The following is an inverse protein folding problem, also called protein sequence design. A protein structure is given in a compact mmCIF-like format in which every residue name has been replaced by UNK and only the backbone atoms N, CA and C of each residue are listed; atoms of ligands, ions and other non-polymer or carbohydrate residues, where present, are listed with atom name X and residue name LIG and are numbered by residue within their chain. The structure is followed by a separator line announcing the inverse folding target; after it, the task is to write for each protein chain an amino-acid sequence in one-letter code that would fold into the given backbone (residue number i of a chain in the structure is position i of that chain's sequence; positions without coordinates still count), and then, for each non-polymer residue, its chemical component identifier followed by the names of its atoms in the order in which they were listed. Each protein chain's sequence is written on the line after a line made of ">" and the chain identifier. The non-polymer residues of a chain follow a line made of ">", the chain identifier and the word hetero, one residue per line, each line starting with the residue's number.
data_IF_684935531392
#
_entry.id   IF_684935531392
#
_cell.length_a   1.000
_cell.length_b   1.000
_cell.length_c   1.000
_cell.angle_alpha   90.00
_cell.angle_beta   90.00
_cell.angle_gamma   90.00
#
_symmetry.space_group_name_H-M   'P 1'
#
loop_
_entity.id
_entity.type
_entity.pdbx_description
1 polymer ?
#
# COMPACT_ATOMS: atom_id res chain seq x y z
N UNK A 1 26.99 22.93 3.40
CA UNK A 1 26.34 21.41 4.78
C UNK A 1 25.29 21.71 5.03
N UNK A 2 25.46 22.93 5.53
CA UNK A 2 23.86 23.71 6.31
C UNK A 2 22.49 23.09 6.06
N UNK A 3 22.02 23.07 4.16
CA UNK A 3 21.28 22.27 3.81
C UNK A 3 21.16 20.68 3.98
N UNK A 4 22.23 20.29 4.20
CA UNK A 4 22.48 18.54 4.30
C UNK A 4 21.59 18.34 5.93
N UNK A 5 22.06 19.11 6.78
CA UNK A 5 22.02 19.23 7.94
C UNK A 5 20.60 19.00 8.59
N UNK A 6 19.39 20.00 7.78
CA UNK A 6 18.13 20.12 7.66
C UNK A 6 17.86 18.70 6.88
N UNK A 7 18.12 17.84 5.94
CA UNK A 7 17.58 16.70 5.41
C UNK A 7 16.81 15.69 6.48
N UNK A 8 17.75 15.48 7.10
CA UNK A 8 16.76 14.43 8.32
C UNK A 8 15.87 14.70 8.78
N UNK A 9 15.94 15.98 9.23
CA UNK A 9 14.36 16.21 9.86
C UNK A 9 13.03 16.77 8.85
N UNK A 10 13.80 17.13 8.06
CA UNK A 10 12.47 17.51 6.99
C UNK A 10 12.04 15.60 6.87
N UNK A 11 12.85 14.90 6.36
CA UNK A 11 12.88 13.38 5.91
C UNK A 11 11.84 13.22 6.83
N UNK A 12 11.99 12.76 8.07
CA UNK A 12 11.50 12.16 9.19
C UNK A 12 10.30 12.81 9.55
N UNK A 13 9.77 14.29 9.51
CA UNK A 13 8.70 15.04 9.71
C UNK A 13 7.35 14.55 8.63
N UNK A 14 8.03 14.92 7.26
CA UNK A 14 7.33 14.71 6.46
C UNK A 14 6.88 12.87 6.19
N UNK A 15 7.65 12.31 6.47
CA UNK A 15 7.42 10.49 6.07
C UNK A 15 6.50 10.87 7.34
N UNK A 16 7.07 10.77 8.76
CA UNK A 16 5.87 9.65 9.63
C UNK A 16 4.29 10.70 9.60
N UNK A 17 4.55 11.88 8.88
CA UNK A 17 3.11 12.63 8.62
C UNK A 17 2.10 11.88 7.51
N UNK A 18 3.34 11.59 6.37
CA UNK A 18 2.37 10.44 5.43
C UNK A 18 2.29 9.23 5.84
N UNK A 19 3.01 8.68 6.56
CA UNK A 19 2.43 7.74 7.27
C UNK A 19 1.59 7.31 7.94
N UNK A 20 1.58 8.06 8.94
CA UNK A 20 0.27 8.67 9.74
C UNK A 20 -0.82 8.53 9.03
N UNK A 21 -1.15 9.08 7.88
CA UNK A 21 -2.70 9.30 7.00
C UNK A 21 -2.76 7.59 5.93
N UNK A 22 -1.57 7.29 6.04
CA UNK A 22 -1.60 5.71 5.50
C UNK A 22 -2.60 4.83 6.61
N UNK A 23 -2.47 5.12 7.85
CA UNK A 23 -3.13 4.32 9.15
C UNK A 23 -4.28 5.21 9.83
N UNK A 24 -4.94 6.40 8.71
CA UNK A 24 -6.14 6.94 9.18
C UNK A 24 -5.71 8.07 10.42
N UNK A 25 -4.36 7.81 11.04
CA UNK A 25 -4.32 9.05 12.27
C UNK A 25 -4.20 9.98 11.70
N UNK A 26 -5.00 10.98 12.57
CA UNK A 26 -4.81 12.67 12.19
C UNK A 26 -4.34 13.52 12.67
N UNK A 27 -4.36 13.23 14.05
CA UNK A 27 -3.32 13.62 15.40
C UNK A 27 -2.03 12.96 15.62
N UNK A 28 -1.15 13.60 16.13
CA UNK A 28 0.29 13.20 16.37
C UNK A 28 0.26 12.32 17.73
N UNK A 29 0.58 11.44 17.70
CA UNK A 29 1.40 10.93 18.91
C UNK A 29 2.08 10.28 18.75
N UNK A 30 3.52 10.26 19.84
CA UNK A 30 4.87 9.98 19.84
C UNK A 30 4.92 8.62 19.83
N UNK A 31 4.17 7.31 19.92
CA UNK A 31 4.05 6.36 19.62
C UNK A 31 3.99 6.16 18.54
N UNK A 32 3.23 6.26 17.86
CA UNK A 32 2.67 6.04 16.33
C UNK A 32 4.17 5.75 15.09
N UNK A 33 5.06 6.19 15.65
CA UNK A 33 5.90 5.56 14.79
C UNK A 33 6.67 4.01 15.19
N UNK A 34 6.08 3.77 16.46
CA UNK A 34 6.36 2.21 16.92
C UNK A 34 5.13 1.26 16.97
N UNK A 35 3.60 1.77 16.80
CA UNK A 35 3.00 1.36 16.07
C UNK A 35 3.12 0.74 14.36
N UNK A 36 3.25 2.45 13.95
CA UNK A 36 3.44 1.63 12.14
C UNK A 36 4.86 0.42 12.19
N UNK A 37 5.89 0.44 12.67
CA UNK A 37 7.02 -0.34 12.75
C UNK A 37 6.57 -1.64 13.07
N UNK A 38 5.46 -1.53 14.09
CA UNK A 38 4.98 -2.84 14.88
C UNK A 38 4.18 -3.57 13.27
N UNK A 39 3.98 -2.91 12.32
CA UNK A 39 2.85 -3.04 11.77
C UNK A 39 3.51 -3.94 10.23
N UNK A 40 5.11 -3.08 10.03
CA UNK A 40 5.98 -3.74 9.19
C UNK A 40 6.90 -4.82 9.73
N UNK A 41 7.05 -5.26 10.94
CA UNK A 41 7.18 -6.37 11.59
C UNK A 41 6.78 -7.84 11.20
N UNK A 42 5.21 -7.25 11.20
CA UNK A 42 3.87 -8.11 10.96
C UNK A 42 4.38 -8.71 9.20
N UNK A 43 4.09 -7.61 8.61
CA UNK A 43 4.63 -7.87 6.82
C UNK A 43 5.69 -8.74 6.79
N UNK A 44 6.95 -8.19 7.29
CA UNK A 44 8.19 -8.75 7.29
C UNK A 44 8.07 -10.22 7.45
N UNK A 45 8.03 -10.01 8.72
CA UNK A 45 7.77 -11.76 9.16
C UNK A 45 7.15 -12.68 8.17
N UNK A 46 5.60 -12.50 8.06
CA UNK A 46 4.95 -13.36 7.42
C UNK A 46 4.68 -13.09 5.90
N UNK A 47 6.16 -12.22 5.44
CA UNK A 47 5.82 -11.57 3.77
C UNK A 47 4.14 -11.24 3.46
N UNK A 48 4.07 -10.46 3.76
CA UNK A 48 2.44 -9.94 3.24
C UNK A 48 2.80 -8.37 2.74
N UNK A 49 1.92 -8.82 1.52
CA UNK A 49 1.89 -7.68 0.69
C UNK A 49 2.12 -6.07 1.31
N UNK A 50 2.42 -5.63 0.84
CA UNK A 50 2.57 -4.25 1.49
C UNK A 50 1.23 -3.28 1.50
N UNK A 51 1.44 -3.18 0.10
CA UNK A 51 0.20 -2.35 -0.86
C UNK A 51 -1.30 -3.02 -0.14
N UNK A 52 -1.48 -3.83 -0.30
CA UNK A 52 -2.94 -5.02 0.09
C UNK A 52 -3.11 -4.72 1.61
N UNK A 53 -1.61 -4.85 2.26
CA UNK A 53 -2.25 -5.13 3.61
C UNK A 53 -2.41 -3.45 3.93
N UNK A 54 -2.13 -2.51 3.49
CA UNK A 54 -2.40 -1.06 3.81
C UNK A 54 -3.34 -0.99 3.31
N UNK A 55 -4.20 -1.22 2.31
CA UNK A 55 -5.61 -1.02 1.56
C UNK A 55 -6.65 -1.51 2.24
N UNK A 56 -6.25 -3.24 3.13
CA UNK A 56 -6.86 -3.61 4.28
C UNK A 56 -7.33 -3.51 5.59
N UNK A 57 -6.49 -2.06 5.54
CA UNK A 57 -6.83 -1.28 7.15
C UNK A 57 -7.95 -0.42 7.06
N UNK A 58 -8.55 -0.19 6.07
CA UNK A 58 -9.87 0.24 5.59
C UNK A 58 -11.63 -0.52 5.68
N UNK A 59 -11.11 -1.82 6.48
CA UNK A 59 -12.00 -2.94 6.80
C UNK A 59 -11.08 -3.95 7.98
N UNK A 60 -11.14 -3.59 8.86
CA UNK A 60 -10.15 -3.93 10.39
C UNK A 60 -11.35 -5.37 10.07
N UNK A 61 -12.59 -5.09 10.20
CA UNK A 61 -13.32 -6.53 10.48
C UNK A 61 -12.65 -7.92 10.16
N UNK A 62 -12.53 -7.74 8.19
CA UNK A 62 -11.72 -8.20 7.44
C UNK A 62 -10.57 -9.02 7.85
N UNK A 63 -9.93 -7.97 7.99
CA UNK A 63 -7.97 -8.11 8.18
C UNK A 63 -7.61 -8.54 9.53
N UNK A 64 -9.43 -8.49 10.88
CA UNK A 64 -9.01 -9.17 12.00
C UNK A 64 -9.14 -10.95 11.67
N UNK A 65 -9.65 -11.41 10.78
CA UNK A 65 -9.67 -12.61 10.45
C UNK A 65 -8.53 -13.19 10.08
N UNK A 66 -6.85 -12.56 9.99
CA UNK A 66 -5.72 -12.75 9.31
C UNK A 66 -5.03 -12.84 10.98
N UNK A 67 -5.01 -14.08 11.75
CA UNK A 67 -4.13 -13.88 12.95
C UNK A 67 -3.01 -13.83 13.12
N UNK A 68 -2.05 -12.95 11.80
CA UNK A 68 -0.89 -12.69 11.99
C UNK A 68 -1.06 -11.10 12.27
N UNK A 69 -1.95 -10.05 12.63
CA UNK A 69 -2.61 -8.90 12.81
C UNK A 69 -2.90 -8.66 14.21
N UNK A 70 -3.17 -10.03 14.81
CA UNK A 70 -4.09 -10.05 15.73
C UNK A 70 -3.51 -8.94 17.23
N UNK A 71 -2.38 -9.04 18.08
CA UNK A 71 -1.75 -8.58 18.58
C UNK A 71 -1.72 -6.97 18.30
N UNK A 72 -1.36 -6.68 16.74
CA UNK A 72 -1.29 -5.41 16.15
C UNK A 72 -2.56 -4.65 16.32
N UNK A 73 -3.11 -5.08 15.83
CA UNK A 73 -4.86 -4.58 15.80
C UNK A 73 -5.23 -4.09 17.28
N UNK A 74 -5.15 -5.30 18.27
CA UNK A 74 -5.46 -4.04 19.99
C UNK A 74 -4.74 -2.97 19.81
N UNK A 75 -3.69 -2.78 19.88
CA UNK A 75 -3.01 -1.90 19.65
C UNK A 75 -3.45 -0.56 18.82
N UNK A 76 -3.63 -0.91 17.47
CA UNK A 76 -4.25 -0.29 16.86
C UNK A 76 -5.62 0.84 17.13
N UNK A 77 -6.31 -0.32 17.88
CA UNK A 77 -7.88 -0.24 18.03
C UNK A 77 -7.39 0.75 19.06
N UNK A 78 -7.13 0.57 20.29
CA UNK A 78 -6.66 1.92 21.28
C UNK A 78 -6.20 2.88 20.90
N UNK A 79 -5.07 2.93 19.92
CA UNK A 79 -4.68 4.22 19.34
C UNK A 79 -6.34 5.13 18.88
N UNK A 80 -6.51 4.05 17.58
CA UNK A 80 -7.69 4.89 17.03
C UNK A 80 -8.93 4.99 18.09
N UNK A 81 -8.93 5.14 18.93
CA UNK A 81 -10.25 5.30 20.28
C UNK A 81 -9.96 6.17 20.63
N UNK A 82 -8.73 6.93 20.60
CA UNK A 82 -8.27 7.90 20.91
C UNK A 82 -8.80 9.29 20.24
N UNK A 83 -9.16 9.18 19.04
CA UNK A 83 -9.44 10.06 17.81
C UNK A 83 -10.42 9.96 17.67
N UNK A 84 -11.33 10.74 17.73
CA UNK A 84 -12.67 11.24 16.82
C UNK A 84 -12.14 11.55 15.29
N UNK A 85 -12.64 10.19 14.22
CA UNK A 85 -12.89 10.87 13.17
C UNK A 85 -13.67 9.82 12.59
N UNK A 86 -14.92 10.27 11.83
CA UNK A 86 -15.71 9.88 11.45
C UNK A 86 -15.95 9.44 9.81
N UNK A 87 -14.01 10.18 9.38
CA UNK A 87 -13.98 10.48 7.64
C UNK A 87 -12.62 8.75 7.72
N UNK A 88 -12.46 8.05 8.47
CA UNK A 88 -11.20 7.31 8.62
C UNK A 88 -10.51 6.64 7.15
N UNK A 89 -11.68 6.26 7.01
CA UNK A 89 -12.22 4.79 6.36
C UNK A 89 -11.99 5.53 4.63
N UNK A 90 -12.06 6.80 4.28
CA UNK A 90 -12.02 7.58 3.30
C UNK A 90 -11.04 8.16 3.30
N UNK A 91 -10.17 8.43 3.89
CA UNK A 91 -9.15 8.88 4.19
C UNK A 91 -8.12 8.14 4.00
N UNK A 92 -8.19 6.93 4.46
CA UNK A 92 -7.09 5.96 4.07
C UNK A 92 -7.23 5.51 3.01
N UNK A 93 -7.95 5.31 2.45
CA UNK A 93 -8.67 4.88 0.74
C UNK A 93 -8.12 6.04 -0.04
N UNK A 94 -8.26 7.51 0.25
CA UNK A 94 -7.12 8.52 -0.87
C UNK A 94 -5.89 8.45 -0.82
N UNK A 95 -5.29 7.88 -0.04
CA UNK A 95 -3.86 7.92 0.62
C UNK A 95 -3.31 6.70 0.32
N UNK A 96 -3.46 5.30 0.14
CA UNK A 96 -4.01 3.89 0.25
C UNK A 96 -3.75 3.03 -1.16
N UNK A 97 -3.36 3.16 -2.54
CA UNK A 97 -3.62 2.81 -3.79
C UNK A 97 -4.16 1.70 -3.46
N UNK A 98 -5.22 1.47 -4.27
CA UNK A 98 -5.81 -0.34 -4.36
C UNK A 98 -4.95 -0.82 -5.79
N UNK A 99 -4.53 -0.33 -6.64
CA UNK A 99 -4.01 -0.36 -7.85
C UNK A 99 -2.48 0.05 -7.50
N UNK A 100 -1.28 -0.86 -8.00
CA UNK A 100 0.05 -0.20 -8.51
C UNK A 100 0.41 -0.72 -9.33
N UNK A 101 1.98 -0.52 -9.91
CA UNK A 101 2.11 -1.09 -11.41
C UNK A 101 2.97 -2.14 -10.79
N UNK A 102 2.37 -3.32 -10.84
CA UNK A 102 3.34 -4.78 -10.18
C UNK A 102 4.09 -5.41 -11.35
N UNK A 103 5.73 -5.48 -10.79
CA UNK A 103 6.08 -6.08 -12.22
C UNK A 103 5.51 -7.44 -13.30
N UNK A 104 4.68 -8.46 -12.25
CA UNK A 104 4.28 -8.91 -13.37
C UNK A 104 3.40 -8.50 -13.63
N UNK A 105 2.54 -7.63 -13.82
CA UNK A 105 1.08 -6.79 -14.54
C UNK A 105 2.02 -6.26 -16.10
N UNK A 106 3.17 -5.16 -15.55
CA UNK A 106 3.76 -5.03 -16.92
C UNK A 106 4.62 -5.55 -17.67
N UNK A 107 5.02 -7.23 -17.34
CA UNK A 107 5.83 -8.11 -18.10
C UNK A 107 4.29 -8.70 -19.04
N UNK A 108 3.44 -9.34 -18.07
CA UNK A 108 1.90 -9.48 -18.86
C UNK A 108 1.59 -8.41 -20.06
N UNK A 109 1.65 -7.18 -20.08
CA UNK A 109 1.40 -6.22 -20.73
C UNK A 109 2.43 -6.79 -21.67
N UNK A 110 3.56 -6.28 -21.46
CA UNK A 110 4.57 -6.32 -22.32
C UNK A 110 4.46 -7.20 -23.45
N UNK A 111 4.73 -8.83 -22.66
CA UNK A 111 4.35 -9.60 -23.79
C UNK A 111 3.48 -9.86 -25.19
N UNK A 112 1.62 -9.32 -24.11
CA UNK A 112 0.59 -9.28 -24.95
C UNK A 112 0.97 -8.60 -26.18
N UNK A 113 2.00 -7.19 -25.98
CA UNK A 113 2.06 -6.61 -27.04
C UNK A 113 3.30 -6.79 -27.95
N UNK A 114 3.81 -7.21 -27.78
CA UNK A 114 5.38 -8.31 -28.45
C UNK A 114 5.03 -9.36 -29.24
N UNK A 115 4.27 -10.57 -28.82
CA UNK A 115 4.50 -11.30 -29.31
C UNK A 115 2.58 -11.00 -30.11
N UNK A 116 1.78 -10.73 -29.71
CA UNK A 116 0.15 -10.74 -30.01
C UNK A 116 -0.30 -9.67 -30.78
N UNK A 117 0.69 -8.48 -30.79
CA UNK A 117 0.29 -6.95 -31.33
C UNK A 117 -1.19 -6.42 -30.36
N UNK A 118 -0.99 -7.05 -29.20
CA UNK A 118 -2.21 -6.80 -28.68
C UNK A 118 -2.13 -5.61 -27.29
N UNK A 119 -2.28 -4.27 -27.36
CA UNK A 119 -2.18 -3.82 -26.36
C UNK A 119 -2.91 -3.03 -25.28
N UNK A 120 -4.57 -3.70 -25.14
CA UNK A 120 -5.37 -3.87 -24.26
C UNK A 120 -5.26 -3.83 -23.26
N UNK A 121 -4.00 -4.63 -22.70
CA UNK A 121 -3.37 -4.81 -21.60
C UNK A 121 -3.01 -3.33 -20.69
N UNK A 122 -2.07 -2.61 -21.72
CA UNK A 122 -1.01 -1.39 -21.30
C UNK A 122 -2.95 -0.36 -21.65
N UNK A 123 -3.59 -0.36 -22.32
CA UNK A 123 -4.84 0.51 -22.16
C UNK A 123 -5.90 0.62 -20.79
N UNK A 124 -5.72 -0.88 -20.23
CA UNK A 124 -6.01 -1.44 -18.91
C UNK A 124 -5.36 -0.84 -17.62
N UNK A 125 -4.09 -1.23 -17.47
CA UNK A 125 -3.31 -0.89 -16.69
C UNK A 125 -3.11 0.74 -16.67
N UNK A 126 -3.05 1.41 -17.83
CA UNK A 126 -3.37 2.91 -17.84
C UNK A 126 -4.23 3.53 -17.00
N UNK A 127 -5.36 3.05 -17.46
CA UNK A 127 -7.06 3.31 -16.60
C UNK A 127 -6.33 3.03 -15.31
N UNK A 128 -5.74 1.97 -14.74
CA UNK A 128 -6.00 1.29 -13.45
C UNK A 128 -5.25 2.38 -12.72
N UNK A 129 -4.24 2.64 -12.98
CA UNK A 129 -2.81 3.76 -12.71
C UNK A 129 -3.20 4.85 -12.65
N UNK A 130 -4.08 5.76 -13.78
CA UNK A 130 -4.86 7.13 -13.78
C UNK A 130 -5.49 7.46 -12.04
N UNK A 131 -6.00 5.94 -11.84
CA UNK A 131 -7.30 6.27 -11.04
C UNK A 131 -7.01 5.66 -9.85
N UNK A 132 -5.39 5.24 -9.12
CA UNK A 132 -5.10 4.00 -8.55
C UNK A 132 -5.81 4.03 -7.25
N UNK A 133 -6.42 4.64 -6.68
CA UNK A 133 -7.11 5.14 -5.27
C UNK A 133 -8.47 4.38 -5.25
N UNK A 134 -9.42 4.54 -6.57
CA UNK A 134 -10.77 4.26 -6.86
C UNK A 134 -10.78 2.59 -6.68
N UNK A 135 -12.13 2.23 -6.22
CA UNK A 135 -12.78 0.88 -7.08
C UNK A 135 -13.25 0.68 -8.22
N UNK A 136 -12.59 -0.28 -8.84
CA UNK A 136 -13.04 -0.57 -10.35
C UNK A 136 -13.44 -1.94 -10.43
N UNK A 137 -15.02 -1.57 -10.31
CA UNK A 137 -15.81 -3.58 -10.44
C UNK A 137 -15.26 -4.13 -11.56
N UNK A 138 -14.83 -5.20 -11.39
CA UNK A 138 -14.72 -6.49 -12.66
C UNK A 138 -12.53 -6.15 -12.19
N UNK A 139 -12.10 -5.44 -11.82
CA UNK A 139 -10.46 -5.39 -11.97
C UNK A 139 -9.57 -5.97 -10.47
N UNK A 140 -11.06 -6.33 -9.90
CA UNK A 140 -9.86 -6.77 -8.75
C UNK A 140 -9.18 -7.82 -8.40
N UNK A 141 -8.71 -8.91 -9.59
CA UNK A 141 -7.49 -9.62 -10.50
C UNK A 141 -6.15 -8.64 -10.35
N UNK A 142 -6.14 -7.96 -10.51
CA UNK A 142 -5.01 -6.45 -10.50
C UNK A 142 -4.66 -6.25 -9.55
N UNK A 143 -5.31 -6.56 -8.89
CA UNK A 143 -4.73 -6.22 -6.63
C UNK A 143 -3.54 -7.41 -6.42
N UNK A 144 -4.50 -8.75 -7.02
CA UNK A 144 -3.92 -9.91 -6.18
C UNK A 144 -2.23 -10.03 -6.20
N UNK A 145 -1.78 -10.59 -5.55
CA UNK A 145 -0.29 -10.99 -5.47
C UNK A 145 0.51 -11.47 -6.76
N UNK A 146 1.82 -11.64 -6.61
CA UNK A 146 2.38 -12.17 -7.87
C UNK A 146 2.16 -13.66 -8.19
N UNK A 147 2.04 -13.92 -8.90
CA UNK A 147 1.86 -15.30 -9.36
C UNK A 147 3.40 -15.78 -8.85
N UNK A 148 3.24 -17.18 -8.62
CA UNK A 148 4.45 -17.98 -8.62
C UNK A 148 5.73 -17.78 -9.69
N UNK A 149 5.39 -18.23 -11.21
CA UNK A 149 5.94 -17.60 -12.34
C UNK A 149 6.69 -16.27 -11.99
N UNK A 150 6.52 -15.38 -11.42
CA UNK A 150 7.12 -14.08 -11.64
C UNK A 150 7.36 -13.71 -10.50
N UNK A 151 7.58 -14.39 -9.61
CA UNK A 151 8.91 -14.15 -8.53
C UNK A 151 10.10 -14.47 -8.68
N UNK A 152 10.51 -13.44 -9.04
CA UNK A 152 12.22 -12.90 -9.31
C UNK A 152 11.66 -12.14 -10.33
N UNK A 153 10.93 -11.98 -10.83
CA UNK A 153 10.80 -11.14 -12.18
C UNK A 153 11.20 -8.88 -11.84
N UNK A 154 12.71 -9.32 -13.14
CA UNK A 154 13.21 -7.91 -12.77
C UNK A 154 12.43 -7.48 -13.92
N UNK A 155 11.82 -6.21 -13.91
CA UNK A 155 11.58 -5.46 -15.32
C UNK A 155 12.46 -4.35 -15.48
N UNK A 156 13.26 -4.68 -15.61
CA UNK A 156 14.38 -3.37 -16.15
C UNK A 156 13.81 -2.55 -17.26
N UNK A 157 13.90 -1.28 -16.82
CA UNK A 157 13.52 -0.30 -18.35
C UNK A 157 14.79 -0.05 -19.08
N UNK A 158 15.64 -0.59 -18.78
CA UNK A 158 17.46 -0.36 -18.96
C UNK A 158 17.52 -1.27 -20.47
N UNK A 159 17.59 -0.41 -21.92
CA UNK A 159 18.28 -0.93 -23.01
C UNK A 159 19.94 -0.69 -22.73
#
# INVERSE_FOLDING_TARGET
>A
KTVLDSYQTHLVEVYSKLMRKKFGLVEKDDQDNVLIGQFFEVLCKNKKDYSNSLRQLNDVDTLSKDSDFSDWLVLYGKRVAQEQSSNRVELMNSVNPKYILRNYLAEVAIRKAQDEKNYTEIDTLFNLLSQPFDEHPGLTTYTDEAPSWAQGLEVSCSS
#
